data_IF_149287498912
#
_entry.id   IF_149287498912
#
_cell.length_a   1.000
_cell.length_b   1.000
_cell.length_c   1.000
_cell.angle_alpha   90.00
_cell.angle_beta   90.00
_cell.angle_gamma   90.00
#
_symmetry.space_group_name_H-M   'P 1'
#
loop_
_entity.id
_entity.type
_entity.pdbx_description
1 polymer ?
#
# COMPACT_ATOMS: atom_id res chain seq x y z
N UNK A 1 -3.29 -15.02 -12.41
CA UNK A 1 -4.15 -15.32 -12.83
C UNK A 1 -4.82 -14.15 -12.92
N UNK A 2 -6.69 -14.66 -13.61
CA UNK A 2 -7.58 -14.07 -13.60
C UNK A 2 -8.50 -13.25 -11.75
N UNK A 3 -9.05 -11.99 -12.11
CA UNK A 3 -9.18 -11.75 -10.85
C UNK A 3 -10.41 -12.18 -10.27
N UNK A 4 -11.38 -11.71 -9.21
CA UNK A 4 -12.85 -12.19 -8.99
C UNK A 4 -13.17 -11.55 -9.45
N UNK A 5 -14.51 -11.98 -10.72
CA UNK A 5 -15.61 -10.98 -11.00
C UNK A 5 -16.93 -11.77 -11.03
N UNK A 6 -18.03 -11.16 -10.85
CA UNK A 6 -19.51 -11.32 -11.12
C UNK A 6 -19.64 -12.30 -10.33
N UNK A 7 -19.94 -13.52 -10.64
CA UNK A 7 -20.42 -14.82 -9.28
C UNK A 7 -19.20 -15.00 -7.93
N UNK A 8 -18.03 -14.57 -8.73
CA UNK A 8 -17.04 -14.98 -7.41
C UNK A 8 -16.98 -14.05 -6.80
N UNK A 9 -17.28 -12.78 -6.72
CA UNK A 9 -17.34 -11.84 -5.81
C UNK A 9 -18.45 -11.91 -5.16
N UNK A 10 -19.64 -12.50 -5.91
CA UNK A 10 -21.00 -12.63 -5.03
C UNK A 10 -20.81 -13.66 -4.37
N UNK A 11 -20.26 -14.91 -4.20
CA UNK A 11 -19.63 -15.91 -3.51
C UNK A 11 -18.83 -15.65 -2.39
N UNK A 12 -17.82 -14.55 -2.84
CA UNK A 12 -17.11 -14.11 -1.41
C UNK A 12 -18.01 -13.40 -0.52
N UNK A 13 -18.61 -12.31 -0.95
CA UNK A 13 -19.99 -11.56 0.15
C UNK A 13 -20.80 -12.44 0.69
N UNK A 14 -21.40 -13.84 -0.13
CA UNK A 14 -22.72 -14.67 0.88
C UNK A 14 -21.37 -15.52 1.95
N UNK A 15 -20.12 -15.69 1.61
CA UNK A 15 -19.61 -16.27 2.59
C UNK A 15 -19.24 -15.16 4.09
N UNK A 16 -18.37 -13.63 3.64
CA UNK A 16 -18.20 -12.72 4.90
C UNK A 16 -19.49 -12.83 5.10
N UNK A 17 -21.15 -12.96 4.74
CA UNK A 17 -22.40 -12.89 5.60
C UNK A 17 -22.49 -14.06 6.19
N UNK A 18 -22.07 -15.04 6.01
CA UNK A 18 -22.35 -16.12 6.64
C UNK A 18 -21.07 -16.69 8.28
N UNK A 19 -20.15 -15.87 7.66
CA UNK A 19 -18.87 -15.78 8.94
C UNK A 19 -19.47 -14.76 9.61
N UNK A 20 -19.99 -13.72 9.57
CA UNK A 20 -20.75 -12.67 10.61
C UNK A 20 -21.39 -13.11 11.31
N UNK A 21 -22.69 -13.86 10.71
CA UNK A 21 -23.81 -14.93 11.67
C UNK A 21 -23.64 -16.32 12.31
N UNK A 22 -22.18 -16.22 12.84
CA UNK A 22 -21.78 -17.14 13.49
C UNK A 22 -20.36 -18.22 13.06
N UNK A 23 -19.81 -17.62 12.15
CA UNK A 23 -18.95 -18.51 11.37
C UNK A 23 -19.68 -20.09 11.01
N UNK A 24 -20.60 -20.11 10.02
CA UNK A 24 -21.55 -20.55 9.69
C UNK A 24 -20.62 -21.03 8.07
N UNK A 25 -20.94 -22.46 7.97
CA UNK A 25 -21.07 -23.02 6.55
C UNK A 25 -21.83 -22.73 5.68
N UNK A 26 -21.95 -22.14 4.43
CA UNK A 26 -22.47 -22.35 3.63
C UNK A 26 -22.75 -23.28 2.19
N UNK A 27 -23.51 -24.35 2.30
CA UNK A 27 -23.75 -25.26 1.35
C UNK A 27 -23.45 -24.79 -0.62
N UNK A 28 -22.66 -25.36 -0.96
CA UNK A 28 -22.85 -25.34 -2.33
C UNK A 28 -24.25 -25.33 -2.86
N UNK A 29 -25.00 -25.66 -2.73
CA UNK A 29 -26.20 -25.58 -2.97
C UNK A 29 -27.19 -24.40 -2.89
N UNK A 30 -27.09 -24.12 -1.29
CA UNK A 30 -27.59 -22.83 -1.13
C UNK A 30 -26.84 -21.52 -2.02
N UNK A 31 -25.38 -21.42 -2.38
CA UNK A 31 -24.65 -20.57 -3.41
C UNK A 31 -25.28 -20.89 -4.60
N UNK A 32 -25.53 -22.32 -5.16
CA UNK A 32 -26.06 -22.49 -6.45
C UNK A 32 -27.51 -21.68 -6.82
N UNK A 33 -28.48 -22.10 -5.96
CA UNK A 33 -29.66 -21.49 -5.74
C UNK A 33 -29.50 -19.76 -5.88
N UNK A 34 -29.04 -19.40 -4.93
CA UNK A 34 -28.56 -18.03 -4.84
C UNK A 34 -28.32 -17.36 -5.78
N UNK A 35 -27.28 -17.93 -6.74
CA UNK A 35 -26.87 -17.10 -7.73
C UNK A 35 -27.58 -18.13 -9.03
N UNK A 36 -28.41 -18.63 -9.17
CA UNK A 36 -28.65 -19.58 -10.11
C UNK A 36 -27.73 -20.15 -10.83
N UNK A 37 -27.31 -20.51 -10.41
CA UNK A 37 -25.89 -21.08 -10.90
C UNK A 37 -25.68 -23.13 -10.15
N UNK A 38 -25.06 -24.24 -11.01
CA UNK A 38 -24.88 -25.48 -11.01
C UNK A 38 -23.87 -25.26 -9.43
N UNK A 39 -24.44 -26.24 -8.72
CA UNK A 39 -23.36 -26.67 -7.87
C UNK A 39 -21.71 -26.53 -7.79
N UNK A 40 -21.69 -27.35 -9.38
CA UNK A 40 -20.39 -27.73 -9.72
C UNK A 40 -19.82 -26.51 -10.55
N UNK A 41 -20.36 -25.54 -10.92
CA UNK A 41 -19.93 -24.31 -11.36
C UNK A 41 -19.50 -23.69 -10.00
N UNK A 42 -20.09 -23.50 -8.43
CA UNK A 42 -19.72 -22.97 -7.18
C UNK A 42 -18.66 -23.66 -6.83
N UNK A 43 -18.13 -25.14 -7.20
CA UNK A 43 -17.15 -25.75 -7.12
C UNK A 43 -15.49 -25.09 -7.93
N UNK A 44 -15.82 -25.32 -9.16
CA UNK A 44 -15.45 -24.30 -9.76
C UNK A 44 -14.72 -23.26 -9.11
N UNK A 45 -15.96 -22.24 -9.15
CA UNK A 45 -15.24 -20.64 -8.62
C UNK A 45 -14.98 -20.89 -7.12
N UNK A 46 -15.06 -21.59 -5.99
CA UNK A 46 -14.12 -22.27 -4.94
C UNK A 46 -12.79 -22.22 -5.46
N UNK A 47 -12.79 -23.01 -6.09
CA UNK A 47 -11.15 -23.69 -6.19
C UNK A 47 -10.63 -22.67 -6.92
N UNK A 48 -11.13 -21.70 -7.78
CA UNK A 48 -10.26 -20.42 -8.19
C UNK A 48 -10.10 -19.37 -7.32
N UNK A 49 -10.90 -19.35 -6.78
CA UNK A 49 -10.90 -18.54 -5.24
C UNK A 49 -9.73 -18.92 -4.55
N UNK A 50 -9.78 -20.05 -3.98
CA UNK A 50 -8.28 -20.18 -3.58
C UNK A 50 -7.14 -20.95 -4.40
N UNK A 51 -6.86 -21.02 -5.19
CA UNK A 51 -6.00 -20.42 -6.31
C UNK A 51 -5.74 -19.20 -6.09
N UNK A 52 -6.33 -18.33 -5.79
CA UNK A 52 -6.40 -16.54 -5.85
C UNK A 52 -5.46 -16.46 -4.60
N UNK A 53 -5.69 -17.47 -3.74
CA UNK A 53 -4.55 -17.45 -2.27
C UNK A 53 -5.67 -17.22 -0.93
N UNK A 54 -7.08 -17.36 -1.83
CA UNK A 54 -8.03 -17.15 -0.35
C UNK A 54 -8.35 -18.81 0.05
N UNK A 55 -8.57 -18.27 1.45
CA UNK A 55 -8.21 -19.84 2.55
C UNK A 55 -9.75 -20.45 2.97
N UNK A 56 -10.48 -21.28 2.08
CA UNK A 56 -11.33 -21.19 2.08
C UNK A 56 -11.45 -22.74 2.48
N UNK A 57 -12.21 -23.23 3.66
CA UNK A 57 -12.47 -24.34 4.23
C UNK A 57 -13.18 -25.03 3.18
N UNK A 58 -13.46 -26.44 3.39
CA UNK A 58 -14.48 -27.17 2.38
C UNK A 58 -14.49 -28.35 3.34
N UNK A 59 -15.60 -28.32 4.07
CA UNK A 59 -16.30 -29.72 4.68
C UNK A 59 -17.21 -30.61 4.18
N UNK A 60 -17.13 -31.62 3.68
CA UNK A 60 -18.25 -32.32 3.11
C UNK A 60 -18.98 -32.63 3.98
N UNK A 61 -21.15 -32.72 3.59
CA UNK A 61 -22.17 -32.48 3.71
C UNK A 61 -22.34 -30.98 4.51
N UNK A 62 -21.18 -30.06 4.79
CA UNK A 62 -21.52 -28.95 5.31
C UNK A 62 -21.36 -27.68 4.57
N UNK A 63 -20.23 -27.56 3.34
CA UNK A 63 -19.90 -26.82 2.32
C UNK A 63 -18.84 -25.89 2.69
N UNK A 64 -18.97 -24.37 2.54
CA UNK A 64 -18.31 -23.88 2.19
C UNK A 64 -17.58 -22.74 3.39
N UNK A 65 -16.72 -22.37 4.23
CA UNK A 65 -16.28 -21.15 4.66
C UNK A 65 -15.11 -20.67 4.76
N UNK A 66 -14.56 -19.64 5.04
CA UNK A 66 -13.52 -18.56 5.39
C UNK A 66 -12.94 -19.47 6.02
N UNK A 67 -11.27 -19.29 6.36
CA UNK A 67 -10.78 -20.12 7.08
C UNK A 67 -10.75 -19.10 8.39
N UNK A 68 -10.41 -18.09 8.17
CA UNK A 68 -10.40 -16.91 8.79
C UNK A 68 -11.34 -15.69 9.03
N UNK A 69 -11.69 -14.91 9.56
CA UNK A 69 -12.55 -13.81 9.15
C UNK A 69 -11.66 -13.07 8.23
N UNK A 70 -12.14 -12.83 6.41
CA UNK A 70 -11.55 -12.42 5.69
C UNK A 70 -11.56 -10.88 6.34
N UNK A 71 -10.56 -10.24 6.52
CA UNK A 71 -10.33 -8.42 7.07
C UNK A 71 -10.34 -7.57 6.23
N UNK A 72 -11.91 -8.56 5.43
CA UNK A 72 -11.38 -6.97 3.92
C UNK A 72 -11.92 -5.96 4.42
N UNK A 73 -11.26 -5.29 3.11
CA UNK A 73 -11.71 -3.84 3.28
C UNK A 73 -13.25 -3.42 3.17
N UNK A 74 -14.04 -2.74 4.30
CA UNK A 74 -15.03 -2.32 4.64
C UNK A 74 -15.45 -0.77 4.40
N UNK A 75 -16.09 -0.19 3.73
CA UNK A 75 -16.36 1.39 3.89
C UNK A 75 -16.58 1.80 4.65
N UNK A 76 -17.74 1.05 5.09
CA UNK A 76 -18.32 1.72 6.79
C UNK A 76 -17.40 1.22 8.15
N UNK A 77 -16.65 0.37 8.27
CA UNK A 77 -16.13 0.19 9.03
C UNK A 77 -14.70 0.97 9.17
N UNK A 78 -14.17 1.65 7.92
CA UNK A 78 -13.14 2.13 8.03
C UNK A 78 -13.47 3.58 8.16
N UNK A 79 -14.56 4.40 7.21
CA UNK A 79 -15.31 5.26 7.84
C UNK A 79 -15.49 5.59 9.45
N UNK A 80 -16.25 4.82 9.85
CA UNK A 80 -16.60 4.87 11.67
C UNK A 80 -15.01 4.87 12.42
N UNK A 81 -14.17 3.91 11.57
CA UNK A 81 -12.59 3.86 12.61
C UNK A 81 -11.86 5.61 12.11
N UNK A 82 -12.10 5.91 11.38
CA UNK A 82 -12.15 7.14 10.99
C UNK A 82 -12.46 8.07 11.41
N UNK A 83 -13.65 8.21 11.43
CA UNK A 83 -14.40 9.15 12.37
C UNK A 83 -14.16 9.64 13.89
N UNK A 84 -13.96 8.21 14.48
CA UNK A 84 -13.65 8.34 15.98
C UNK A 84 -12.20 8.63 16.00
N UNK A 85 -10.89 9.01 14.78
CA UNK A 85 -9.70 9.65 14.99
C UNK A 85 -9.52 10.67 14.73
N UNK A 86 -10.41 11.37 13.71
CA UNK A 86 -10.39 12.48 12.95
C UNK A 86 -11.51 13.26 13.40
N UNK A 87 -12.87 12.84 14.20
CA UNK A 87 -13.71 13.66 13.81
C UNK A 87 -14.65 14.57 12.78
N UNK A 88 -14.02 14.00 11.63
CA UNK A 88 -14.81 14.31 10.10
C UNK A 88 -15.13 13.08 10.29
N UNK A 89 -16.13 13.34 8.33
CA UNK A 89 -15.81 12.17 7.67
C UNK A 89 -15.35 11.90 6.54
N UNK A 90 -15.00 10.38 6.27
CA UNK A 90 -14.04 10.01 5.59
C UNK A 90 -14.35 10.24 3.64
N UNK A 91 -13.49 10.94 3.10
CA UNK A 91 -13.67 10.33 1.71
C UNK A 91 -13.44 9.07 1.13
N UNK A 92 -14.04 8.43 1.38
CA UNK A 92 -13.31 7.08 0.79
C UNK A 92 -14.30 5.85 0.12
N UNK A 93 -13.41 5.35 -1.05
CA UNK A 93 -13.95 4.34 -2.00
C UNK A 93 -13.47 2.50 -2.10
N UNK A 94 -14.10 2.11 -1.86
CA UNK A 94 -13.30 0.84 -1.51
C UNK A 94 -13.72 0.09 -2.66
N UNK A 95 -12.70 -0.57 -4.06
CA UNK A 95 -12.92 -1.94 -4.78
C UNK A 95 -12.45 -2.91 -4.37
N UNK A 96 -13.84 -4.16 -5.01
CA UNK A 96 -13.29 -5.21 -5.11
C UNK A 96 -12.04 -5.72 -5.70
N UNK A 97 -12.31 -5.09 -7.07
CA UNK A 97 -10.74 -5.25 -7.48
C UNK A 97 -10.73 -3.78 -8.49
N UNK A 98 -10.09 -3.84 -8.68
CA UNK A 98 -9.09 -2.32 -9.99
C UNK A 98 -7.88 -2.80 -10.81
N UNK A 99 -8.26 -2.06 -11.77
CA UNK A 99 -6.69 -2.22 -12.73
C UNK A 99 -5.55 -1.42 -11.59
N UNK A 100 -5.30 -0.80 -10.74
CA UNK A 100 -4.61 0.67 -10.12
C UNK A 100 -5.34 1.45 -9.16
N UNK A 101 -5.30 1.27 -8.03
CA UNK A 101 -5.96 2.70 -7.46
C UNK A 101 -5.18 3.88 -7.93
N UNK A 102 -3.68 4.04 -7.95
CA UNK A 102 -3.50 5.05 -8.45
C UNK A 102 -3.63 5.30 -9.98
N UNK A 103 -3.65 4.55 -10.94
CA UNK A 103 -4.17 4.65 -12.50
C UNK A 103 -6.07 5.17 -12.20
N UNK A 104 -6.76 4.79 -11.52
CA UNK A 104 -7.89 5.15 -11.24
C UNK A 104 -7.80 6.79 -10.95
N UNK A 105 -6.95 7.12 -10.22
CA UNK A 105 -6.66 8.82 -9.66
C UNK A 105 -6.78 9.58 -10.74
N UNK A 106 -5.39 8.75 -11.39
CA UNK A 106 -4.77 9.56 -12.57
C UNK A 106 -5.82 10.18 -14.06
N UNK A 107 -6.62 8.52 -14.07
CA UNK A 107 -7.72 9.05 -15.11
C UNK A 107 -8.95 9.90 -14.71
N UNK A 108 -9.19 9.55 -13.83
CA UNK A 108 -10.14 10.82 -13.23
C UNK A 108 -9.71 12.08 -13.33
N UNK A 109 -8.06 12.41 -12.86
CA UNK A 109 -7.83 13.76 -13.20
C UNK A 109 -7.42 14.37 -14.64
N UNK A 110 -6.99 12.98 -15.57
CA UNK A 110 -7.08 13.08 -17.41
C UNK A 110 -8.43 13.47 -17.62
N UNK A 111 -9.53 13.38 -17.48
CA UNK A 111 -11.09 13.46 -17.73
C UNK A 111 -11.76 14.39 -16.75
N UNK A 112 -10.67 15.41 -16.11
CA UNK A 112 -10.75 16.64 -15.18
C UNK A 112 -12.09 16.23 -14.12
N UNK A 113 -12.66 15.17 -13.64
CA UNK A 113 -13.49 14.81 -12.82
C UNK A 113 -13.32 15.31 -11.45
N UNK A 114 -14.39 16.44 -10.61
CA UNK A 114 -14.07 16.71 -9.75
C UNK A 114 -13.49 15.77 -8.50
N UNK A 115 -12.80 16.31 -8.03
CA UNK A 115 -11.59 15.36 -6.96
C UNK A 115 -11.28 16.98 -5.75
N UNK A 116 -11.60 16.35 -4.48
CA UNK A 116 -11.17 16.70 -2.96
C UNK A 116 -9.94 16.22 -2.77
N UNK A 117 -8.63 17.19 -2.23
CA UNK A 117 -7.97 16.55 -1.72
C UNK A 117 -8.64 16.05 -0.23
N UNK A 118 -8.09 14.22 0.02
CA UNK A 118 -8.12 13.72 1.12
C UNK A 118 -9.26 12.69 0.61
N UNK A 119 -9.56 12.31 -0.73
CA UNK A 119 -10.12 11.02 -0.90
C UNK A 119 -9.06 10.10 -1.29
N UNK A 120 -10.01 8.98 -1.01
CA UNK A 120 -8.83 7.99 -1.10
C UNK A 120 -9.35 6.63 -0.94
N UNK A 121 -8.74 5.73 -2.46
CA UNK A 121 -9.09 4.75 -2.67
C UNK A 121 -8.16 3.62 -2.13
N UNK A 122 -9.53 2.36 -1.99
CA UNK A 122 -8.44 1.16 -1.32
C UNK A 122 -9.14 0.45 -2.30
N UNK A 123 -8.42 -0.92 -2.14
CA UNK A 123 -8.77 -2.20 -2.97
C UNK A 123 -8.27 -3.79 -2.54
N UNK A 124 -9.01 -4.58 -2.84
CA UNK A 124 -8.94 -6.09 -2.08
C UNK A 124 -7.72 -6.66 -3.14
N UNK A 125 -7.86 -5.98 -4.20
CA UNK A 125 -7.08 -6.18 -5.84
C UNK A 125 -6.34 -5.95 -6.60
N UNK A 126 -5.56 -5.40 -6.80
CA UNK A 126 -4.98 -4.23 -8.16
C UNK A 126 -4.61 -5.52 -9.33
N UNK A 127 -5.37 -5.64 -10.64
CA UNK A 127 -4.89 -6.60 -11.78
C UNK A 127 -3.66 -6.14 -12.43
N UNK A 128 -3.13 -4.41 -12.44
CA UNK A 128 -1.85 -3.76 -13.21
C UNK A 128 -1.09 -3.02 -11.48
N UNK A 129 -0.90 -4.07 -10.45
CA UNK A 129 -0.54 -2.49 -9.60
C UNK A 129 1.11 -2.42 -10.52
N UNK A 130 1.40 -1.07 -9.76
CA UNK A 130 2.11 -0.79 -9.98
C UNK A 130 3.61 -0.41 -9.03
N UNK A 131 4.82 -0.34 -9.59
CA UNK A 131 6.18 0.25 -8.44
C UNK A 131 6.23 1.35 -9.68
N UNK A 132 7.61 1.86 -8.88
CA UNK A 132 8.39 2.62 -9.82
C UNK A 132 9.56 2.36 -10.99
N UNK A 133 9.49 3.12 -11.83
CA UNK A 133 10.17 2.50 -13.48
C UNK A 133 9.37 1.42 -13.93
N UNK A 134 8.01 1.28 -13.62
CA UNK A 134 7.39 0.36 -14.65
C UNK A 134 7.19 -1.17 -13.95
N UNK A 135 8.10 -1.43 -13.33
CA UNK A 135 7.53 -2.16 -12.23
C UNK A 135 6.82 -2.91 -11.55
N UNK A 136 6.18 -4.31 -11.78
CA UNK A 136 4.88 -4.87 -10.92
C UNK A 136 4.82 -4.93 -9.76
N UNK A 137 3.52 -3.96 -9.01
CA UNK A 137 3.67 -4.61 -7.75
C UNK A 137 2.43 -5.73 -7.33
N UNK A 138 3.46 -6.79 -6.48
CA UNK A 138 1.77 -7.93 -6.67
C UNK A 138 1.03 -7.52 -5.60
N UNK A 139 0.18 -7.60 -6.26
CA UNK A 139 -1.66 -7.46 -5.65
C UNK A 139 -2.64 -8.01 -5.51
N UNK A 140 -2.52 -9.43 -4.79
CA UNK A 140 -3.41 -10.31 -4.69
C UNK A 140 -4.46 -10.26 -4.06
N UNK A 141 -5.65 -11.01 -4.10
CA UNK A 141 -6.86 -10.55 -3.39
C UNK A 141 -7.24 -10.53 -1.50
N UNK A 142 -7.50 -9.53 -1.08
CA UNK A 142 -7.42 -9.47 0.24
C UNK A 142 -6.69 -9.90 0.73
N UNK A 143 -4.80 -9.90 0.56
CA UNK A 143 -4.04 -10.14 1.05
C UNK A 143 -3.18 -8.92 1.74
N UNK A 144 -3.35 -7.65 0.82
CA UNK A 144 -2.05 -6.27 1.62
C UNK A 144 -3.02 -5.43 1.54
N UNK A 145 -2.40 -4.50 1.36
CA UNK A 145 -3.15 -2.89 1.50
C UNK A 145 -2.71 -2.38 0.32
N UNK A 146 -3.75 -1.94 -0.36
CA UNK A 146 -3.20 -1.25 -1.65
C UNK A 146 -4.32 0.36 -1.92
N UNK A 147 -3.22 1.04 -1.40
CA UNK A 147 -3.95 2.49 -0.92
C UNK A 147 -3.88 3.55 -1.59
N UNK A 148 -4.43 4.56 -2.15
CA UNK A 148 -4.19 5.43 -2.69
C UNK A 148 -4.93 6.75 -2.75
N UNK A 149 -4.23 7.89 -1.73
CA UNK A 149 -4.43 9.30 -1.15
C UNK A 149 -4.47 10.25 -2.32
N UNK A 150 -5.44 11.12 -2.99
CA UNK A 150 -5.17 12.04 -3.62
C UNK A 150 -5.37 13.65 -3.29
N UNK A 151 -4.12 14.10 -3.23
CA UNK A 151 -3.88 15.88 -2.93
C UNK A 151 -3.12 16.89 -4.29
N UNK A 152 -4.35 17.95 -3.89
CA UNK A 152 -4.35 18.68 -4.16
C UNK A 152 -2.94 19.84 -3.19
N UNK A 153 -1.80 20.07 -3.95
CA UNK A 153 -0.82 20.80 -3.85
C UNK A 153 -0.44 22.38 -4.17
N UNK A 154 -0.56 23.06 -3.76
CA UNK A 154 -0.71 24.54 -4.43
C UNK A 154 0.27 24.93 -4.71
N UNK A 155 1.56 24.94 -4.18
CA UNK A 155 3.29 25.34 -4.46
C UNK A 155 3.96 24.76 -5.36
N UNK A 156 3.17 24.28 -6.83
CA UNK A 156 3.72 23.63 -7.74
C UNK A 156 4.65 22.29 -7.40
N UNK A 157 5.36 21.76 -8.58
CA UNK A 157 6.39 20.91 -8.92
C UNK A 157 7.06 20.54 -8.03
N UNK A 158 7.96 21.87 -7.66
CA UNK A 158 9.65 21.57 -7.04
C UNK A 158 8.64 21.55 -5.43
N UNK A 159 7.47 21.47 -4.98
CA UNK A 159 7.01 21.56 -3.41
C UNK A 159 6.44 19.93 -3.53
N UNK A 160 6.47 19.15 -4.96
CA UNK A 160 6.04 17.43 -4.90
C UNK A 160 7.58 16.44 -4.60
N UNK A 161 8.68 17.33 -4.85
CA UNK A 161 10.28 16.75 -4.47
C UNK A 161 10.10 16.52 -2.87
N UNK A 162 10.44 15.27 -2.63
CA UNK A 162 10.61 14.69 -0.90
C UNK A 162 8.91 14.24 -0.58
N UNK A 163 8.01 13.97 -1.21
CA UNK A 163 6.67 13.67 -0.58
C UNK A 163 6.87 12.55 -0.53
N UNK A 164 7.61 11.54 -0.94
CA UNK A 164 8.30 10.08 -0.54
C UNK A 164 8.41 9.82 0.78
N UNK A 165 8.93 10.75 1.52
CA UNK A 165 9.52 11.06 2.55
C UNK A 165 8.79 11.39 3.69
N UNK A 166 7.59 12.28 3.58
CA UNK A 166 6.77 12.39 4.20
C UNK A 166 5.45 11.24 4.56
N UNK A 167 5.19 10.61 3.27
CA UNK A 167 4.37 9.54 2.79
C UNK A 167 5.43 8.24 4.18
N UNK A 168 6.60 8.30 4.20
CA UNK A 168 7.32 7.19 4.53
C UNK A 168 7.18 7.23 6.27
N UNK A 169 7.44 8.50 6.72
CA UNK A 169 7.31 8.85 8.20
C UNK A 169 5.43 8.90 8.46
N UNK A 170 4.42 8.95 7.44
CA UNK A 170 3.32 8.57 8.02
C UNK A 170 3.20 6.56 8.33
N UNK A 171 3.86 6.38 7.28
CA UNK A 171 3.76 5.20 7.66
C UNK A 171 4.03 4.26 8.85
N UNK A 172 5.81 5.13 9.12
CA UNK A 172 6.05 4.95 10.15
C UNK A 172 5.06 5.15 11.72
N UNK A 173 4.70 6.18 11.64
CA UNK A 173 3.89 6.67 12.69
C UNK A 173 2.91 5.63 12.87
N UNK A 174 1.99 5.47 11.68
CA UNK A 174 0.99 4.20 11.91
C UNK A 174 0.88 2.96 12.02
N UNK A 175 2.49 2.71 12.04
CA UNK A 175 2.77 1.40 12.32
C UNK A 175 3.36 0.85 13.49
N UNK A 176 3.62 1.82 13.95
CA UNK A 176 4.24 2.30 15.21
C UNK A 176 3.12 2.35 16.45
N UNK A 177 2.33 2.81 15.79
CA UNK A 177 0.80 3.24 16.87
C UNK A 177 0.17 1.96 17.30
N UNK A 178 -0.31 1.12 15.77
CA UNK A 178 -1.29 0.11 15.92
C UNK A 178 -0.09 -1.01 16.30
N UNK A 179 0.63 -1.29 16.17
CA UNK A 179 1.34 -2.80 16.24
C UNK A 179 3.05 -2.30 17.26
N UNK A 180 3.40 -1.56 17.56
CA UNK A 180 4.49 -0.73 17.98
C UNK A 180 5.77 -1.37 17.48
N UNK A 181 5.71 -1.30 15.90
CA UNK A 181 6.80 -1.96 14.76
C UNK A 181 7.72 -0.81 14.37
N UNK A 182 8.88 -0.94 15.23
CA UNK A 182 9.76 0.39 14.54
C UNK A 182 9.86 -0.33 13.12
N UNK A 183 10.36 0.47 12.09
CA UNK A 183 10.52 0.26 10.89
C UNK A 183 11.61 1.27 10.22
N UNK A 184 12.38 0.79 9.57
CA UNK A 184 13.18 1.29 8.69
C UNK A 184 13.09 2.11 7.40
N UNK A 185 13.79 3.33 7.18
CA UNK A 185 13.53 3.92 5.95
C UNK A 185 14.18 3.92 4.60
N UNK A 186 13.88 3.62 3.98
CA UNK A 186 14.99 3.53 2.58
C UNK A 186 14.71 4.51 1.53
N UNK A 187 15.39 5.53 1.06
CA UNK A 187 15.42 5.81 0.11
C UNK A 187 15.20 5.64 -1.30
N UNK A 188 14.53 6.21 -2.06
CA UNK A 188 13.50 7.76 -1.91
C UNK A 188 12.24 6.71 -1.53
N UNK A 189 11.66 5.74 -1.41
CA UNK A 189 10.59 5.74 -1.34
C UNK A 189 9.98 4.05 -0.46
N UNK A 190 10.94 3.13 -0.19
CA UNK A 190 10.43 1.85 0.54
C UNK A 190 10.58 1.84 1.87
N UNK A 191 9.75 1.25 2.73
CA UNK A 191 9.60 0.50 4.13
C UNK A 191 10.55 -0.51 4.52
N UNK A 192 10.80 -0.40 5.42
CA UNK A 192 12.06 -1.93 5.37
C UNK A 192 11.75 -2.06 6.65
N UNK A 193 11.26 -3.60 7.28
CA UNK A 193 12.01 -4.42 8.70
C UNK A 193 12.91 -5.37 8.55
N UNK A 194 13.82 -5.03 9.19
CA UNK A 194 15.12 -6.14 9.32
C UNK A 194 15.79 -6.26 7.61
N UNK A 195 16.19 -5.29 6.88
CA UNK A 195 16.52 -5.17 5.63
C UNK A 195 15.65 -5.83 4.54
N UNK A 196 14.30 -5.95 5.09
CA UNK A 196 13.23 -7.18 3.83
C UNK A 196 12.04 -5.90 3.98
N UNK A 197 12.04 -5.60 2.33
CA UNK A 197 10.89 -4.41 2.23
C UNK A 197 9.70 -5.04 2.71
N UNK A 198 8.69 -4.09 3.36
CA UNK A 198 6.97 -4.38 3.94
C UNK A 198 6.32 -3.50 3.42
N UNK A 199 6.84 -2.27 2.80
CA UNK A 199 6.00 -1.58 2.16
C UNK A 199 6.72 -0.59 1.15
N UNK A 200 6.04 -0.11 -0.02
CA UNK A 200 6.60 0.68 -1.51
C UNK A 200 5.36 1.88 -1.47
N UNK A 201 6.06 2.93 -1.44
CA UNK A 201 5.29 4.54 -2.01
C UNK A 201 5.69 4.54 -3.23
N UNK A 202 4.56 4.83 -3.54
CA UNK A 202 4.23 5.78 -5.22
C UNK A 202 3.83 7.13 -5.53
N UNK A 203 4.31 7.79 -5.62
CA UNK A 203 3.94 9.37 -6.10
C UNK A 203 4.05 9.79 -7.10
N UNK A 204 2.59 10.20 -7.85
CA UNK A 204 2.55 9.88 -9.24
C UNK A 204 1.84 11.48 -9.06
N UNK A 205 2.66 12.51 -10.56
CA UNK A 205 2.06 13.94 -10.55
C UNK A 205 1.41 14.42 -11.73
N UNK A 206 0.19 15.64 -11.57
CA UNK A 206 -0.23 15.69 -12.78
C UNK A 206 -0.44 17.49 -12.59
N UNK A 207 0.04 18.27 -13.43
CA UNK A 207 -0.02 19.78 -12.85
C UNK A 207 1.66 20.10 -13.85
N UNK A 208 1.24 22.02 -13.92
CA UNK A 208 1.78 22.67 -14.03
C UNK A 208 3.65 23.13 -12.96
N UNK A 209 4.29 23.12 -14.24
CA UNK A 209 5.38 24.07 -13.32
C UNK A 209 5.49 24.87 -11.89
N UNK A 210 5.05 25.74 -12.28
CA UNK A 210 4.23 27.40 -11.41
C UNK A 210 2.76 27.16 -11.00
N UNK A 211 2.07 25.87 -11.15
CA UNK A 211 0.58 26.13 -10.69
C UNK A 211 0.74 24.85 -9.51
N UNK A 212 -1.11 24.98 -9.75
CA UNK A 212 -1.14 23.55 -8.40
C UNK A 212 -1.11 22.47 -9.33
N UNK A 213 -0.54 20.85 -8.18
CA UNK A 213 -0.44 19.97 -8.87
C UNK A 213 -0.77 19.19 -8.03
N UNK A 214 -2.05 18.44 -9.40
CA UNK A 214 -2.56 17.64 -8.55
C UNK A 214 -1.79 16.22 -8.32
N UNK A 215 -1.46 15.15 -7.13
CA UNK A 215 -0.47 14.09 -6.88
C UNK A 215 -1.66 13.09 -6.17
N UNK A 216 -1.12 12.18 -6.55
CA UNK A 216 -2.36 10.84 -6.37
C UNK A 216 -0.57 9.85 -5.83
N UNK A 217 -1.04 9.69 -4.11
CA UNK A 217 -0.20 8.84 -3.00
C UNK A 217 -0.47 7.87 -2.97
N UNK A 218 0.63 6.49 -3.81
CA UNK A 218 -0.14 5.55 -3.81
C UNK A 218 1.18 4.61 -2.74
N UNK A 219 0.59 3.90 -1.82
CA UNK A 219 1.13 2.82 -0.98
C UNK A 219 0.59 0.95 -0.83
N UNK A 220 1.04 0.89 -1.38
CA UNK A 220 1.50 -0.71 -0.82
C UNK A 220 2.24 -1.34 -0.12
N UNK A 221 1.64 -1.81 1.22
CA UNK A 221 1.89 -2.32 1.93
C UNK A 221 1.49 -3.78 2.81
N UNK A 222 2.43 -4.88 2.63
CA UNK A 222 2.88 -6.34 3.02
C UNK A 222 1.89 -6.67 3.99
N UNK A 223 0.93 -7.25 4.66
CA UNK A 223 0.18 -7.36 5.30
C UNK A 223 0.17 -8.84 5.56
N UNK A 224 -0.33 -10.00 4.63
CA UNK A 224 -0.08 -11.42 4.76
C UNK A 224 0.05 -11.84 3.41
N UNK A 225 1.04 -11.90 2.90
CA UNK A 225 1.34 -12.24 1.59
C UNK A 225 0.97 -13.72 1.07
N UNK A 226 0.47 -14.11 -0.18
CA UNK A 226 0.16 -15.91 0.16
C UNK A 226 1.59 -16.01 -0.68
N UNK A 227 2.08 -17.50 -0.69
CA UNK A 227 2.95 -18.30 -1.00
C UNK A 227 3.39 -18.00 -2.76
N UNK A 228 2.07 -18.47 -3.04
CA UNK A 228 2.06 -18.44 -4.66
C UNK A 228 2.11 -17.11 -4.97
N UNK A 229 1.83 -16.03 -4.59
CA UNK A 229 2.34 -14.72 -5.10
C UNK A 229 4.03 -14.08 -4.55
N UNK A 230 4.11 -14.88 -3.74
CA UNK A 230 6.08 -14.34 -3.21
C UNK A 230 7.17 -15.61 -4.13
N UNK A 231 6.64 -16.24 -4.51
CA UNK A 231 7.69 -16.70 -5.31
C UNK A 231 8.17 -15.77 -6.40
N UNK A 232 7.37 -15.17 -7.19
CA UNK A 232 7.47 -13.78 -8.23
C UNK A 232 8.08 -12.43 -7.52
N UNK A 233 8.55 -12.43 -6.17
CA UNK A 233 8.96 -11.45 -6.02
C UNK A 233 10.62 -11.69 -6.09
N UNK A 234 11.36 -10.88 -6.48
CA UNK A 234 12.41 -10.83 -6.98
C UNK A 234 13.93 -10.09 -6.12
N UNK A 235 12.93 -9.62 -4.92
CA UNK A 235 13.95 -9.12 -3.57
C UNK A 235 13.50 -9.47 -2.37
N UNK A 236 14.38 -9.68 -1.28
CA UNK A 236 13.81 -9.66 -0.17
C UNK A 236 12.91 -8.75 0.66
N UNK A 237 11.84 -9.30 0.81
CA UNK A 237 9.83 -8.93 1.40
C UNK A 237 9.82 -9.72 2.60
N UNK A 238 8.80 -8.45 3.28
CA UNK A 238 7.79 -9.46 4.67
C UNK A 238 6.68 -8.99 4.90
N UNK A 239 5.77 -9.42 5.30
CA UNK A 239 4.75 -8.54 5.88
C UNK A 239 4.50 -8.75 7.43
N UNK A 240 3.45 -7.83 7.35
CA UNK A 240 2.70 -7.35 8.90
C UNK A 240 2.71 -9.16 9.62
N UNK A 241 2.12 -9.54 9.30
CA UNK A 241 1.68 -11.15 9.97
C UNK A 241 2.98 -12.21 10.21
N UNK A 242 4.00 -11.73 9.32
CA UNK A 242 5.42 -12.84 9.95
C UNK A 242 6.15 -12.09 10.66
N UNK A 243 5.63 -10.63 10.87
CA UNK A 243 6.51 -9.72 11.90
C UNK A 243 5.64 -9.82 13.46
N UNK A 244 4.19 -10.12 13.23
CA UNK A 244 3.32 -10.61 14.72
C UNK A 244 2.13 -11.30 14.50
N UNK A 245 2.86 -12.62 14.53
CA UNK A 245 1.74 -13.86 13.34
C UNK A 245 0.67 -13.92 15.11
N UNK A 246 0.49 -13.71 15.74
CA UNK A 246 0.09 -13.71 17.05
C UNK A 246 -1.42 -12.66 17.36
N UNK A 247 -1.44 -11.33 16.58
CA UNK A 247 -1.86 -10.26 16.31
C UNK A 247 -2.74 -10.16 15.27
N UNK A 248 -3.91 -10.14 15.34
CA UNK A 248 -4.58 -9.84 14.25
C UNK A 248 -4.23 -8.93 13.41
N UNK A 249 -4.76 -8.61 11.98
CA UNK A 249 -4.34 -7.21 11.63
C UNK A 249 -5.24 -6.83 11.01
N UNK A 250 -6.28 -5.84 11.16
CA UNK A 250 -7.43 -5.15 11.31
C UNK A 250 -7.58 -4.10 10.13
N UNK A 251 -7.40 -4.23 8.76
CA UNK A 251 -7.12 -4.05 7.96
C UNK A 251 -8.04 -2.49 7.98
N UNK A 252 -9.02 -2.73 7.90
CA UNK A 252 -10.17 -1.30 8.08
C UNK A 252 -9.16 -0.21 8.92
N UNK A 253 -9.33 -0.46 10.64
CA UNK A 253 -8.41 0.28 11.49
C UNK A 253 -7.12 0.78 10.65
N UNK A 254 -6.46 -0.44 9.82
CA UNK A 254 -5.21 0.33 9.07
C UNK A 254 -4.98 1.22 8.45
N UNK A 255 -5.94 0.98 7.12
CA UNK A 255 -6.96 2.57 6.31
C UNK A 255 -7.49 3.55 7.46
N UNK A 256 -8.26 3.90 7.88
CA UNK A 256 -8.31 4.67 8.78
C UNK A 256 -7.15 5.73 10.07
N UNK A 257 -6.27 4.82 10.16
CA UNK A 257 -4.93 5.45 11.23
C UNK A 257 -3.99 5.96 10.38
N UNK A 258 -3.91 5.59 9.02
CA UNK A 258 -2.92 5.39 7.99
C UNK A 258 -3.21 6.77 7.36
N UNK A 259 -4.61 6.87 7.11
CA UNK A 259 -5.25 8.50 6.21
C UNK A 259 -5.00 9.61 7.41
N UNK A 260 -5.19 9.33 8.72
CA UNK A 260 -4.98 10.24 9.49
C UNK A 260 -4.09 10.95 9.98
N UNK A 261 -2.57 9.39 9.94
CA UNK A 261 -0.96 9.77 9.62
C UNK A 261 -0.90 10.71 8.68
N UNK A 262 -1.42 10.33 7.40
CA UNK A 262 -0.69 10.89 6.34
C UNK A 262 -1.28 12.26 6.22
N UNK A 263 -2.61 12.54 6.97
CA UNK A 263 -2.92 13.79 6.69
C UNK A 263 -1.99 15.02 7.82
N UNK A 264 -2.59 14.27 9.09
CA UNK A 264 -1.19 15.35 9.94
C UNK A 264 0.26 15.48 9.26
N UNK A 265 0.89 14.25 8.65
CA UNK A 265 2.10 15.17 8.00
C UNK A 265 2.13 15.62 7.14
N UNK A 266 0.67 15.83 5.78
CA UNK A 266 0.46 16.56 4.53
C UNK A 266 0.88 17.76 5.17
N UNK A 267 -0.19 18.44 6.48
CA UNK A 267 -0.35 19.56 6.87
C UNK A 267 1.01 20.49 7.64
N UNK A 268 1.90 19.32 8.13
CA UNK A 268 3.05 19.45 8.92
C UNK A 268 3.92 20.11 7.72
N UNK A 269 3.72 19.36 6.62
CA UNK A 269 4.49 19.78 5.07
C UNK A 269 3.95 20.84 4.60
N UNK A 270 2.74 20.75 4.85
CA UNK A 270 1.92 22.44 3.97
C UNK A 270 2.75 23.14 4.56
N UNK A 271 3.07 23.59 5.89
CA UNK A 271 3.60 24.14 6.84
C UNK A 271 4.57 24.56 7.22
N UNK A 272 5.89 23.61 7.10
CA UNK A 272 7.18 23.61 7.30
C UNK A 272 8.09 23.21 6.53
N UNK A 273 7.41 22.45 5.23
CA UNK A 273 7.93 21.88 3.79
C UNK A 273 8.79 20.42 4.57
N UNK A 274 9.95 20.15 4.79
CA UNK A 274 10.75 18.93 4.78
C UNK A 274 11.74 19.25 5.92
N UNK A 275 11.27 21.05 6.29
CA UNK A 275 12.54 21.74 7.27
C UNK A 275 13.15 20.64 8.54
N UNK A 276 11.78 20.63 9.19
CA UNK A 276 12.21 19.34 10.46
C UNK A 276 11.85 17.35 9.76
N UNK A 277 10.93 17.10 9.12
CA UNK A 277 10.81 15.92 8.92
C UNK A 277 12.09 14.91 8.55
N UNK A 278 13.14 16.08 7.50
CA UNK A 278 14.05 15.30 7.17
C UNK A 278 14.96 15.08 8.35
N UNK A 279 15.14 15.52 9.28
CA UNK A 279 15.59 15.00 10.74
C UNK A 279 15.29 13.74 10.93
N UNK A 280 13.74 13.37 11.22
CA UNK A 280 13.70 12.56 11.80
C UNK A 280 13.50 11.42 10.79
N UNK A 281 13.26 11.50 9.81
CA UNK A 281 13.62 10.48 8.38
C UNK A 281 15.12 10.16 8.95
N UNK A 282 15.84 10.91 8.53
CA UNK A 282 17.01 10.37 9.10
C UNK A 282 17.72 9.44 10.26
N UNK A 283 16.78 9.52 10.94
CA UNK A 283 17.11 9.05 12.19
C UNK A 283 16.70 7.43 12.04
N UNK A 284 15.46 7.22 11.19
CA UNK A 284 15.04 5.78 10.66
C UNK A 284 15.52 5.69 9.37
N UNK A 285 16.85 6.61 9.06
CA UNK A 285 17.28 5.54 7.49
C UNK A 285 18.09 4.39 7.58
N UNK A 286 17.80 3.37 6.45
CA UNK A 286 18.00 1.92 6.49
C UNK A 286 19.71 2.14 6.45
N UNK A 287 20.13 3.09 5.68
CA UNK A 287 21.74 3.04 5.17
C UNK A 287 22.56 4.06 5.47
N UNK A 288 22.14 4.81 6.95
CA UNK A 288 23.09 5.85 7.35
C UNK A 288 24.55 5.38 7.74
N UNK A 289 25.46 6.37 7.27
CA UNK A 289 26.35 5.74 6.74
C UNK A 289 27.23 4.92 6.12
N UNK A 290 26.35 4.48 5.52
CA UNK A 290 26.74 2.95 5.00
C UNK A 290 27.31 3.42 3.40
N UNK A 291 28.24 2.33 3.15
CA UNK A 291 28.59 2.17 1.17
C UNK A 291 27.44 2.18 0.63
N UNK A 292 26.76 3.12 -0.05
CA UNK A 292 25.88 2.43 -1.05
C UNK A 292 26.53 2.92 -2.60
N UNK A 293 25.62 2.64 -3.80
CA UNK A 293 25.69 2.21 -4.84
C UNK A 293 24.74 2.88 -5.32
N UNK A 294 24.29 4.93 -5.54
CA UNK A 294 23.37 5.07 -6.31
C UNK A 294 23.26 4.93 -7.70
N UNK A 295 22.46 4.48 -8.11
CA UNK A 295 22.06 4.34 -9.70
C UNK A 295 21.07 5.84 -10.32
N UNK A 296 21.92 6.13 -11.00
CA UNK A 296 20.57 7.57 -11.81
C UNK A 296 20.54 6.96 -13.58
N UNK A 297 19.73 6.61 -14.17
CA UNK A 297 19.91 6.22 -15.56
C UNK A 297 21.23 5.07 -15.61
N UNK A 298 21.96 5.43 -16.43
CA UNK A 298 23.06 4.71 -16.80
C UNK A 298 24.21 4.98 -16.36
N UNK A 299 23.92 5.67 -15.05
CA UNK A 299 25.25 6.52 -14.13
C UNK A 299 25.39 5.75 -12.72
N UNK A 300 26.13 5.49 -12.58
CA UNK A 300 26.48 4.51 -10.98
C UNK A 300 27.51 5.63 -10.00
N UNK A 301 27.33 6.30 -8.77
CA UNK A 301 27.72 7.07 -8.09
C UNK A 301 28.38 5.73 -7.02
N UNK A 302 29.11 5.52 -6.16
CA UNK A 302 29.84 4.97 -4.70
C UNK A 302 30.13 6.05 -3.42
N UNK A 303 29.77 5.91 -2.69
CA UNK A 303 29.99 6.35 -1.98
C UNK A 303 29.09 6.30 -0.70
N UNK A 304 29.68 7.05 0.99
CA UNK A 304 29.25 7.03 1.98
C UNK A 304 28.10 7.75 2.03
N UNK A 305 26.66 6.98 2.50
CA UNK A 305 25.44 7.30 2.51
C UNK A 305 25.16 8.33 3.55
N UNK A 306 24.97 9.65 3.96
CA UNK A 306 24.55 10.57 4.58
C UNK A 306 23.72 11.17 4.79
N UNK A 307 22.33 10.34 4.71
CA UNK A 307 20.84 10.36 4.65
C UNK A 307 20.31 11.95 3.59
N UNK A 308 19.61 11.90 3.87
CA UNK A 308 18.85 13.61 3.26
C UNK A 308 19.35 15.35 3.86
N UNK A 309 19.20 15.47 2.50
CA UNK A 309 18.93 16.98 3.14
C UNK A 309 17.45 17.23 3.28
N UNK A 310 17.50 19.09 3.38
CA UNK A 310 16.25 19.69 3.74
C UNK A 310 15.20 19.75 2.82
N UNK A 311 15.34 19.25 1.44
CA UNK A 311 15.19 18.99 0.51
C UNK A 311 14.57 17.87 -0.19
N UNK A 312 15.21 16.53 0.89
CA UNK A 312 14.88 15.47 0.26
C UNK A 312 15.84 14.76 -0.34
N UNK A 313 16.94 15.53 -1.40
CA UNK A 313 18.16 15.06 -1.42
C UNK A 313 18.73 14.30 -1.01
N UNK A 314 19.33 12.74 -1.26
CA UNK A 314 19.85 11.34 -1.03
C UNK A 314 21.37 12.46 -0.74
N UNK A 315 22.56 12.30 0.06
CA UNK A 315 23.50 12.81 0.28
C UNK A 315 24.60 11.85 0.38
N UNK A 316 25.41 11.48 -0.17
CA UNK A 316 26.19 10.83 -0.24
C UNK A 316 27.77 11.48 -0.75
N UNK A 317 29.03 11.07 -0.15
CA UNK A 317 30.31 11.51 0.53
C UNK A 317 31.42 10.69 -0.34
N UNK A 318 31.98 11.28 -1.19
CA UNK A 318 32.72 10.83 -2.30
C UNK A 318 34.01 11.63 -2.27
N UNK A 319 35.50 11.16 -2.04
CA UNK A 319 36.24 11.65 -2.04
C UNK A 319 35.99 12.82 -0.83
N UNK A 320 35.62 12.56 0.06
CA UNK A 320 35.78 13.96 0.48
C UNK A 320 34.69 15.29 0.92
N UNK A 321 34.04 14.73 -0.41
CA UNK A 321 32.74 16.09 -0.38
C UNK A 321 31.86 15.37 -0.66
N UNK A 322 30.80 15.94 0.03
CA UNK A 322 29.51 15.80 0.53
C UNK A 322 27.98 16.13 -0.91
N UNK A 323 27.70 15.50 -1.64
CA UNK A 323 26.83 15.86 -2.96
C UNK A 323 24.92 15.29 -2.66
N UNK A 324 24.16 16.27 -3.14
CA UNK A 324 22.85 15.66 -3.14
C UNK A 324 22.27 15.51 -4.10
N UNK A 325 21.31 14.54 -4.26
CA UNK A 325 20.63 13.98 -5.46
C UNK A 325 19.56 13.96 -5.26
N UNK A 326 18.41 14.06 -6.30
CA UNK A 326 17.36 14.36 -6.06
C UNK A 326 16.47 12.72 -6.70
N UNK A 327 17.03 11.84 -7.38
CA UNK A 327 16.81 10.85 -8.34
C UNK A 327 17.81 9.86 -8.56
N UNK A 328 16.83 8.82 -8.51
CA UNK A 328 17.67 7.01 -8.64
C UNK A 328 16.91 5.85 -7.73
N UNK A 329 18.24 4.96 -7.23
CA UNK A 329 17.80 4.27 -6.69
C UNK A 329 19.07 4.03 -5.49
N UNK A 330 18.95 3.78 -4.23
CA UNK A 330 20.46 3.27 -3.48
C UNK A 330 20.43 1.79 -3.39
N UNK A 331 21.46 1.44 -2.81
CA UNK A 331 21.75 0.02 -2.52
C UNK A 331 22.93 -0.29 -2.17
N UNK A 332 22.72 -0.90 -1.42
CA UNK A 332 24.34 -1.77 -0.35
C UNK A 332 24.98 -2.56 -1.43
N UNK A 333 24.75 -3.17 -2.70
CA UNK A 333 25.63 -3.87 -3.61
C UNK A 333 26.11 -3.01 -4.13
N UNK A 334 27.65 -3.74 -4.37
CA UNK A 334 28.51 -3.10 -5.85
C UNK A 334 27.16 -3.81 -7.34
N UNK A 335 27.00 -2.62 -7.91
CA UNK A 335 26.03 -3.17 -8.98
C UNK A 335 27.83 -3.48 -9.94
N UNK A 336 27.38 -4.54 -9.86
CA UNK A 336 28.94 -5.50 -10.66
C UNK A 336 28.67 -4.56 -11.98
#
# INVERSE_FOLDING_TARGET
>A
MKAPQGNKLMILNYLEQAQATKGKFISGQVLGDKLNISRAAVAKHMQSLQQMGLDIFKVSGKGYRLSNELDLLNSKHISDHYLDLASKESKLEVHPVIDSTNSEFMRRIQNNEPLNSGTVIVAQMQTAGRGRRGRTWQSPFGANLYYSYYWLLDDGLQAAMGLSIVVGLAVYDTLKILYGIEVQLKWPNDILVNNKKLAGVLVELDGQPQGPCKLVIGIGLNIKMPENYSEQIDQPWTDLFLLNPNDGIDKNKLVAQLTHCLEIRLEEYRQTGLLIMHKEWNQLHAFQDQLVTLAIGKRNWQGICKGIDAQGGIRIRQDGEVKSYFGGEISLRKVH
#
